data_IF_553347735674
#
_entry.id   IF_553347735674
#
_cell.length_a   1.000
_cell.length_b   1.000
_cell.length_c   1.000
_cell.angle_alpha   90.00
_cell.angle_beta   90.00
_cell.angle_gamma   90.00
#
_symmetry.space_group_name_H-M   'P 1'
#
loop_
_entity.id
_entity.type
_entity.pdbx_description
1 polymer ?
#
# COMPACT_ATOMS: atom_id res chain seq x y z
N UNK A 1 6.06 15.13 -4.53
CA UNK A 1 5.11 14.63 -3.52
C UNK A 1 5.49 13.09 -3.12
N UNK A 2 5.00 12.79 -2.24
CA UNK A 2 5.06 11.22 -1.84
C UNK A 2 4.39 10.77 -1.23
N UNK A 3 3.71 9.21 -1.63
CA UNK A 3 2.24 8.81 -1.26
C UNK A 3 2.55 7.42 -0.74
N UNK A 4 2.10 7.08 0.21
CA UNK A 4 2.30 5.85 0.87
C UNK A 4 1.44 4.59 0.14
N UNK A 5 1.93 3.61 0.37
CA UNK A 5 1.15 2.09 -0.27
C UNK A 5 1.18 1.38 0.84
N UNK A 6 -0.16 1.14 0.71
CA UNK A 6 -0.27 0.06 1.78
C UNK A 6 -0.75 -1.26 1.26
N UNK A 7 -0.20 -1.97 1.30
CA UNK A 7 -0.50 -4.24 0.80
C UNK A 7 -1.73 -4.73 1.98
N UNK A 8 -1.46 -4.60 3.48
CA UNK A 8 -2.00 -5.28 4.13
C UNK A 8 -3.52 -4.12 5.13
N UNK A 9 -4.65 -4.97 4.35
CA UNK A 9 -5.87 -3.95 4.84
C UNK A 9 -6.05 -4.73 6.55
N UNK A 10 -5.23 -4.80 7.06
CA UNK A 10 -5.68 -5.30 9.20
C UNK A 10 -6.46 -4.29 9.46
N UNK A 11 -6.84 -2.89 9.00
CA UNK A 11 -7.95 -1.93 9.35
C UNK A 11 -8.42 -1.22 8.47
N UNK A 12 -9.42 -0.94 8.28
CA UNK A 12 -10.41 -0.38 7.26
C UNK A 12 -10.76 0.87 7.79
N UNK A 13 -10.35 2.08 7.49
CA UNK A 13 -10.40 4.38 8.02
C UNK A 13 -12.20 3.93 7.64
N UNK A 14 -13.21 2.92 7.44
CA UNK A 14 -14.33 2.87 7.01
C UNK A 14 -15.14 2.11 8.16
N UNK A 15 -16.53 2.36 8.21
CA UNK A 15 -17.38 1.89 8.79
C UNK A 15 -17.95 0.68 8.05
N UNK A 16 -18.18 -0.57 8.90
CA UNK A 16 -18.66 -2.12 7.90
C UNK A 16 -19.64 -1.92 6.78
N UNK A 17 -20.35 -0.57 7.22
CA UNK A 17 -21.53 -0.27 6.35
C UNK A 17 -21.20 -0.37 4.84
N UNK A 18 -19.86 0.59 4.57
CA UNK A 18 -19.67 0.83 3.60
C UNK A 18 -18.56 -0.23 2.47
N UNK A 19 -18.47 -1.35 3.06
CA UNK A 19 -17.47 -2.69 2.59
C UNK A 19 -18.66 -2.69 1.27
N UNK A 20 -19.44 -2.54 0.34
CA UNK A 20 -20.06 -3.16 -0.76
C UNK A 20 -19.78 -2.06 -1.84
N UNK A 21 -19.45 -0.66 -1.54
CA UNK A 21 -18.85 0.15 -2.18
C UNK A 21 -17.24 -0.35 -2.39
N UNK A 22 -16.58 -0.61 -1.75
CA UNK A 22 -14.87 -1.05 -2.00
C UNK A 22 -15.05 -2.45 -2.71
N UNK A 23 -16.02 -3.32 -2.68
CA UNK A 23 -16.23 -4.44 -3.29
C UNK A 23 -16.77 -4.27 -5.21
N UNK A 24 -17.61 -2.83 -5.47
CA UNK A 24 -17.94 -2.67 -6.42
C UNK A 24 -16.96 -1.54 -7.09
N UNK A 25 -15.90 -1.41 -7.06
CA UNK A 25 -15.09 -0.63 -7.83
C UNK A 25 -14.55 -1.62 -8.28
N UNK A 26 -14.26 -0.73 -9.46
CA UNK A 26 -13.19 -1.43 -10.67
C UNK A 26 -12.29 -1.25 -10.98
N UNK A 27 -11.01 -1.78 -11.44
CA UNK A 27 -9.49 -1.87 -11.39
C UNK A 27 -9.86 -0.16 -12.12
N UNK A 28 -8.65 0.56 -11.58
CA UNK A 28 -8.91 2.29 -11.74
C UNK A 28 -9.86 2.75 -11.09
N UNK A 29 -10.82 2.71 -10.08
CA UNK A 29 -11.60 3.22 -9.49
C UNK A 29 -10.79 3.37 -8.21
N UNK A 30 -11.22 3.93 -7.57
CA UNK A 30 -11.17 4.59 -6.27
C UNK A 30 -12.23 4.75 -5.19
N UNK A 31 -12.08 4.55 -4.22
CA UNK A 31 -12.73 5.01 -2.97
C UNK A 31 -12.98 6.75 -2.96
N UNK A 32 -13.98 7.18 -1.81
CA UNK A 32 -14.22 8.85 -1.60
C UNK A 32 -12.66 8.97 -0.61
N UNK A 33 -12.27 9.95 -0.40
CA UNK A 33 -10.90 10.81 0.11
C UNK A 33 -11.53 10.46 2.15
N UNK A 34 -10.59 9.84 3.21
CA UNK A 34 -11.06 9.89 4.02
C UNK A 34 -9.68 10.59 5.31
N UNK A 35 -10.13 11.38 5.22
CA UNK A 35 -8.84 12.06 6.37
C UNK A 35 -9.49 11.41 7.86
N UNK A 36 -7.95 11.21 7.93
CA UNK A 36 -7.54 10.10 9.45
C UNK A 36 -7.13 10.77 9.92
N UNK A 37 -7.64 11.02 11.49
CA UNK A 37 -6.59 11.49 12.28
C UNK A 37 -5.50 10.38 12.91
N UNK A 38 -4.19 10.75 12.74
CA UNK A 38 -2.77 9.23 12.50
C UNK A 38 -2.22 9.64 14.31
N UNK A 39 -2.05 11.26 14.63
CA UNK A 39 -1.35 11.29 16.36
C UNK A 39 -1.89 12.86 16.23
N UNK A 40 -2.55 13.12 16.63
CA UNK A 40 -2.92 14.19 17.27
C UNK A 40 -1.88 15.43 17.47
N UNK A 41 -0.69 15.07 18.35
CA UNK A 41 0.16 16.02 18.29
C UNK A 41 1.71 15.81 17.18
N UNK A 42 1.36 14.95 16.80
CA UNK A 42 2.17 15.31 15.50
C UNK A 42 1.49 16.20 14.32
N UNK A 43 -0.03 15.87 14.08
CA UNK A 43 -0.64 16.76 12.99
C UNK A 43 -0.52 18.39 13.66
N UNK A 44 -0.64 18.01 15.43
CA UNK A 44 -0.94 19.65 15.73
C UNK A 44 0.68 20.28 15.40
N UNK A 45 2.10 19.70 15.63
CA UNK A 45 3.38 20.19 15.65
C UNK A 45 3.44 20.90 14.16
N UNK A 46 3.05 19.59 12.69
CA UNK A 46 3.79 19.85 11.63
C UNK A 46 2.41 20.97 11.00
N UNK A 47 1.38 20.46 11.77
CA UNK A 47 -0.09 21.46 10.88
C UNK A 47 -0.51 20.16 9.60
N UNK A 48 -0.24 19.20 9.08
CA UNK A 48 -0.69 18.31 8.31
C UNK A 48 -1.69 17.17 8.55
N UNK A 49 -2.30 17.64 7.79
CA UNK A 49 -3.75 15.89 7.72
C UNK A 49 -3.16 14.65 6.95
N UNK A 50 -3.39 13.62 7.79
CA UNK A 50 -3.65 12.76 6.98
C UNK A 50 -4.13 12.22 6.23
N UNK A 51 -4.45 11.75 4.87
CA UNK A 51 -5.28 11.37 3.95
C UNK A 51 -5.47 10.16 3.62
N UNK A 52 -6.44 9.26 3.50
CA UNK A 52 -6.18 8.01 2.93
C UNK A 52 -7.37 7.20 1.79
N UNK A 53 -7.11 6.72 0.59
CA UNK A 53 -8.18 5.93 0.09
C UNK A 53 -7.84 4.71 -0.90
N UNK A 54 -8.69 3.90 -1.01
CA UNK A 54 -8.46 2.64 -1.53
C UNK A 54 -9.04 2.63 -3.02
N UNK A 55 -7.61 1.93 -3.72
CA UNK A 55 -7.34 1.60 -5.22
C UNK A 55 -7.78 0.32 -5.44
N UNK A 56 -8.64 0.29 -6.31
CA UNK A 56 -8.90 -0.88 -7.12
C UNK A 56 -7.27 -1.55 -8.23
N UNK A 57 -7.06 -2.33 -7.59
CA UNK A 57 -5.75 -2.53 -8.62
C UNK A 57 -6.00 -3.72 -9.73
N UNK A 58 -7.10 -4.73 -9.58
CA UNK A 58 -7.32 -5.57 -10.34
C UNK A 58 -8.33 -6.16 -10.40
N UNK A 59 -8.82 -7.28 -11.04
CA UNK A 59 -10.37 -7.52 -10.76
C UNK A 59 -10.51 -8.74 -10.20
N UNK A 60 -9.69 -8.94 -9.12
CA UNK A 60 -9.45 -9.34 -7.79
C UNK A 60 -10.68 -9.45 -7.13
N UNK A 61 -11.38 -10.66 -6.85
CA UNK A 61 -12.61 -10.34 -5.97
C UNK A 61 -12.13 -9.88 -4.30
N UNK A 62 -13.22 -9.34 -3.75
CA UNK A 62 -13.33 -8.60 -2.50
C UNK A 62 -12.33 -8.03 -2.30
N UNK A 63 -10.95 -7.98 -0.97
CA UNK A 63 -10.55 -6.65 -0.81
C UNK A 63 -8.98 -7.11 -1.56
N UNK A 64 -9.04 -8.50 -2.46
CA UNK A 64 -7.62 -9.04 -2.66
C UNK A 64 -6.86 -7.92 -3.77
N UNK A 65 -7.91 -7.31 -4.40
CA UNK A 65 -7.39 -6.36 -5.74
C UNK A 65 -7.60 -5.08 -5.45
N UNK A 66 -7.28 -4.65 -3.50
CA UNK A 66 -7.45 -3.01 -3.42
C UNK A 66 -6.33 -3.18 -2.40
N UNK A 67 -5.57 -1.71 -2.84
CA UNK A 67 -4.45 -1.15 -2.40
C UNK A 67 -4.73 0.22 -1.68
N UNK A 68 -4.47 0.30 -0.30
CA UNK A 68 -4.70 1.95 0.37
C UNK A 68 -3.26 2.39 0.14
N UNK A 69 -3.93 3.67 -0.58
CA UNK A 69 -2.59 4.57 -0.67
C UNK A 69 -2.54 5.69 0.53
N UNK A 70 -2.00 6.48 0.94
CA UNK A 70 -2.28 7.61 2.00
C UNK A 70 -0.89 8.68 1.97
N UNK A 71 -1.49 9.67 2.13
CA UNK A 71 -0.66 11.23 2.09
C UNK A 71 -0.86 11.74 3.28
N UNK A 72 0.43 12.70 4.11
CA UNK A 72 0.39 13.68 4.78
C UNK A 72 0.43 15.17 3.89
N UNK A 73 -0.79 15.83 3.70
CA UNK A 73 -1.20 17.04 3.41
C UNK A 73 -1.94 17.68 3.92
N UNK A 74 -1.75 19.29 4.01
CA UNK A 74 -2.71 20.27 3.94
C UNK A 74 -3.81 20.89 2.72
N UNK A 75 -3.11 21.22 1.81
CA UNK A 75 -3.93 21.38 0.52
C UNK A 75 -4.61 20.01 -0.07
N UNK A 76 -6.04 20.57 0.40
CA UNK A 76 -7.20 18.92 -0.31
C UNK A 76 -7.33 18.86 -1.51
N UNK A 77 -6.96 20.29 -2.27
CA UNK A 77 -6.89 20.00 -3.72
C UNK A 77 -5.82 18.99 -4.77
N UNK A 78 -4.45 19.60 -3.79
CA UNK A 78 -3.40 18.88 -3.94
C UNK A 78 -3.66 16.83 -3.80
N UNK A 79 -4.70 16.59 -2.73
CA UNK A 79 -4.35 15.43 -2.13
C UNK A 79 -5.56 15.22 -3.34
N UNK A 80 -6.96 15.32 -3.74
CA UNK A 80 -7.85 15.17 -4.41
C UNK A 80 -7.04 14.72 -6.07
N UNK A 81 -6.07 15.78 -6.47
CA UNK A 81 -5.21 15.38 -7.93
C UNK A 81 -4.62 14.10 -7.54
N UNK A 82 -3.55 14.00 -6.59
CA UNK A 82 -3.00 12.70 -5.82
C UNK A 82 -3.84 11.76 -5.85
N UNK A 83 -4.93 11.34 -5.59
CA UNK A 83 -5.84 10.39 -5.32
C UNK A 83 -6.30 10.26 -7.20
N UNK A 84 -7.07 10.78 -7.93
CA UNK A 84 -7.25 10.49 -8.95
C UNK A 84 -5.69 9.87 -9.93
N UNK A 85 -4.70 10.85 -9.60
CA UNK A 85 -3.69 10.14 -10.62
C UNK A 85 -3.33 8.93 -10.24
N UNK A 86 -3.45 8.27 -8.78
CA UNK A 86 -3.08 7.62 -7.99
C UNK A 86 -4.10 6.09 -8.50
N UNK A 87 -5.18 6.28 -8.29
CA UNK A 87 -6.23 5.52 -9.37
C UNK A 87 -6.10 4.87 -10.71
N UNK A 88 -5.56 6.30 -11.50
CA UNK A 88 -4.92 5.83 -13.06
C UNK A 88 -3.62 4.59 -13.61
N UNK A 89 -2.91 5.71 -12.74
CA UNK A 89 -1.40 4.62 -12.44
C UNK A 89 -0.94 3.52 -11.97
N UNK A 90 -1.68 3.62 -10.65
CA UNK A 90 -1.14 2.34 -9.84
C UNK A 90 -1.80 0.80 -10.44
N UNK A 91 -2.61 0.42 -11.49
CA UNK A 91 -3.05 -0.96 -11.96
C UNK A 91 -2.40 -0.76 -13.27
N UNK A 92 -1.74 -0.08 -13.45
CA UNK A 92 -1.12 -0.32 -14.84
C UNK A 92 0.22 -1.26 -14.47
N UNK A 93 0.45 -0.82 -12.91
CA UNK A 93 1.67 -1.89 -12.45
C UNK A 93 1.40 -2.85 -11.70
N UNK A 94 0.49 -3.21 -11.71
CA UNK A 94 -0.20 -4.23 -10.49
C UNK A 94 0.16 -5.65 -11.06
N UNK A 95 0.40 -6.77 -10.33
CA UNK A 95 1.11 -7.98 -11.11
C UNK A 95 0.43 -8.43 -11.15
N UNK A 96 -0.30 -9.61 -12.03
CA UNK A 96 -1.07 -10.03 -12.91
C UNK A 96 -0.79 -11.34 -11.84
N UNK A 97 -1.76 -12.68 -11.61
CA UNK A 97 -1.95 -13.62 -10.78
C UNK A 97 -0.78 -14.42 -11.21
N UNK A 98 -0.63 -14.45 -12.23
CA UNK A 98 0.34 -15.69 -12.98
C UNK A 98 2.44 -15.26 -12.70
N UNK A 99 2.08 -13.98 -12.17
CA UNK A 99 3.46 -12.87 -11.94
C UNK A 99 3.68 -13.11 -10.72
N UNK A 100 2.86 -13.09 -9.74
CA UNK A 100 3.28 -13.09 -8.50
C UNK A 100 1.74 -13.78 -7.57
N UNK A 101 1.82 -14.54 -7.44
CA UNK A 101 0.59 -15.24 -6.80
C UNK A 101 0.51 -15.53 -4.97
N UNK A 102 1.87 -14.65 -5.04
CA UNK A 102 1.53 -14.81 -3.50
C UNK A 102 1.28 -13.54 -2.90
N UNK A 103 1.51 -12.25 -4.11
CA UNK A 103 1.35 -10.99 -3.76
C UNK A 103 0.74 -10.63 -4.75
N UNK A 104 -0.56 -10.80 -5.16
CA UNK A 104 -1.45 -9.84 -6.18
C UNK A 104 -1.57 -8.94 -6.02
N UNK A 105 -1.31 -7.79 -4.75
CA UNK A 105 -1.27 -6.39 -4.73
C UNK A 105 0.23 -5.79 -4.97
N UNK A 106 1.20 -6.71 -5.09
CA UNK A 106 2.60 -6.15 -5.56
C UNK A 106 2.45 -5.28 -6.73
N UNK A 107 3.21 -3.98 -6.77
CA UNK A 107 3.27 -3.10 -7.76
C UNK A 107 4.49 -4.51 -8.04
N UNK A 108 4.24 -4.25 -9.69
CA UNK A 108 5.71 -4.82 -10.38
C UNK A 108 7.29 -4.05 -9.98
N UNK A 109 7.54 -2.95 -10.26
CA UNK A 109 7.80 -1.60 -9.64
C UNK A 109 9.03 -2.22 -8.14
N UNK A 110 7.68 -2.28 -7.30
CA UNK A 110 8.31 -2.52 -5.71
C UNK A 110 8.69 -3.94 -5.68
N UNK A 111 7.72 -4.92 -6.46
CA UNK A 111 8.52 -6.49 -6.18
C UNK A 111 10.21 -6.83 -6.88
N UNK A 112 10.56 -5.95 -7.97
CA UNK A 112 11.64 -5.86 -8.74
C UNK A 112 12.51 -5.00 -7.56
N UNK A 113 12.18 -4.27 -6.88
CA UNK A 113 13.21 -3.11 -5.94
C UNK A 113 13.30 -4.30 -5.05
N UNK A 114 12.42 -4.98 -4.29
CA UNK A 114 12.74 -6.21 -3.36
C UNK A 114 13.47 -7.09 -3.31
N UNK A 115 13.29 -8.01 -4.70
CA UNK A 115 14.13 -8.48 -5.30
C UNK A 115 15.60 -8.17 -5.45
N UNK A 116 15.75 -6.65 -5.95
CA UNK A 116 17.00 -5.95 -5.96
C UNK A 116 17.73 -6.17 -5.06
N UNK A 117 17.20 -5.55 -3.79
CA UNK A 117 16.96 -5.22 -2.33
C UNK A 117 18.12 -6.84 -1.79
N UNK A 118 17.23 -7.65 -1.65
CA UNK A 118 17.03 -8.93 -1.31
C UNK A 118 18.83 -9.64 -1.77
N UNK A 119 19.19 -9.55 -3.22
CA UNK A 119 20.07 -9.90 -3.34
C UNK A 119 21.60 -9.09 -2.53
N UNK A 120 21.07 -8.05 -2.42
CA UNK A 120 22.61 -7.12 -1.39
C UNK A 120 22.46 -7.73 0.03
N UNK A 121 21.69 -8.05 0.28
CA UNK A 121 21.48 -8.92 1.78
C UNK A 121 22.31 -9.83 2.19
N UNK A 122 23.18 -10.58 1.29
CA UNK A 122 23.90 -11.41 1.48
C UNK A 122 22.96 -12.59 1.82
N UNK A 123 23.88 -14.07 1.59
CA UNK A 123 23.55 -15.80 1.22
C UNK A 123 23.03 -15.70 3.24
N UNK A 124 20.85 -16.42 2.49
CA UNK A 124 20.95 -16.23 3.85
C UNK A 124 20.99 -17.54 4.50
N UNK A 125 21.11 -18.64 4.54
CA UNK A 125 21.87 -19.69 4.59
C UNK A 125 23.41 -19.94 5.00
N UNK A 126 24.19 -18.97 5.15
CA UNK A 126 25.31 -18.55 5.79
C UNK A 126 25.51 -17.60 7.12
N UNK A 127 24.52 -17.05 6.91
CA UNK A 127 24.51 -15.73 7.74
C UNK A 127 23.82 -16.33 8.77
N UNK A 128 22.31 -16.88 8.47
CA UNK A 128 21.97 -17.85 9.87
C UNK A 128 22.58 -18.82 10.52
N UNK A 129 23.53 -20.09 9.53
CA UNK A 129 24.57 -21.18 10.38
C UNK A 129 25.39 -19.84 11.44
N UNK A 130 26.20 -18.86 10.45
CA UNK A 130 27.39 -17.87 11.53
C UNK A 130 25.83 -17.57 12.87
N UNK A 131 25.08 -16.42 12.64
CA UNK A 131 24.12 -16.63 13.88
C UNK A 131 24.29 -17.25 14.90
N UNK A 132 23.81 -18.95 14.11
CA UNK A 132 23.23 -20.09 15.04
C UNK A 132 24.75 -20.38 16.04
N UNK A 133 26.06 -20.34 15.24
CA UNK A 133 27.18 -21.18 15.12
C UNK A 133 27.50 -20.12 16.98
N UNK A 134 27.18 -19.29 16.61
CA UNK A 134 27.44 -17.83 18.18
C UNK A 134 26.70 -18.23 19.09
N UNK A 135 25.44 -18.59 19.05
CA UNK A 135 25.01 -19.02 20.13
C UNK A 135 24.75 -20.48 20.51
N UNK A 136 25.31 -21.05 19.72
CA UNK A 136 25.83 -22.82 20.36
C UNK A 136 27.77 -22.86 20.23
N UNK A 137 28.42 -22.00 20.23
CA UNK A 137 29.68 -22.51 20.82
C UNK A 137 29.69 -22.03 22.12
#
# INVERSE_FOLDING_TARGET
>A
PFLGFVKGMKRLYMESSYLPLLYSLRPGQRSPIIKTHYQQKQEEKEKVDKYTWYVKLSEHEGIHGLARVEVFRRDFDEVKRLADLSAGVLPLFASQSFQDRRSPQNLLPIGRLEKFLRLHLGPYRIIRRQIESFFYA
#
